data_IF_990437507557
#
_entry.id   IF_990437507557
#
_cell.length_a   1.000
_cell.length_b   1.000
_cell.length_c   1.000
_cell.angle_alpha   90.00
_cell.angle_beta   90.00
_cell.angle_gamma   90.00
#
_symmetry.space_group_name_H-M   'P 1'
#
loop_
_entity.id
_entity.type
_entity.pdbx_description
1 polymer ?
#
# COMPACT_ATOMS: atom_id res chain seq x y z
N UNK A 1 20.60 13.67 7.44
CA UNK A 1 21.12 14.68 8.61
C UNK A 1 19.66 14.68 9.42
N UNK A 2 19.41 15.26 10.63
CA UNK A 2 18.28 14.88 11.69
C UNK A 2 17.36 16.81 11.22
N UNK A 3 16.29 15.77 10.72
CA UNK A 3 15.27 16.98 10.39
C UNK A 3 15.01 18.04 11.66
N UNK A 4 15.37 19.56 10.98
CA UNK A 4 15.63 20.91 12.03
C UNK A 4 14.66 21.28 12.73
N UNK A 5 14.12 20.58 12.98
CA UNK A 5 12.45 20.50 14.45
C UNK A 5 13.24 19.26 15.31
N UNK A 6 13.85 18.43 15.11
CA UNK A 6 14.88 17.80 16.53
C UNK A 6 15.63 18.45 17.53
N UNK A 7 16.40 19.94 17.41
CA UNK A 7 16.71 20.67 18.13
C UNK A 7 16.02 20.85 19.50
N UNK A 8 15.27 20.71 20.03
CA UNK A 8 14.20 20.72 21.41
C UNK A 8 14.10 19.50 21.82
N UNK A 9 14.16 18.46 21.32
CA UNK A 9 13.41 16.67 21.97
C UNK A 9 15.17 16.58 22.86
N UNK A 10 14.37 16.00 24.34
CA UNK A 10 15.51 15.41 24.81
C UNK A 10 15.86 14.10 24.44
N UNK A 11 16.74 13.01 24.17
CA UNK A 11 16.66 12.04 23.76
C UNK A 11 16.35 10.87 24.78
N UNK A 12 15.78 9.98 24.19
CA UNK A 12 15.52 8.66 25.19
C UNK A 12 16.19 8.30 26.35
N UNK A 13 17.72 8.28 25.87
CA UNK A 13 18.24 7.76 26.72
C UNK A 13 19.04 8.70 28.16
N UNK A 14 18.46 9.86 28.17
CA UNK A 14 18.83 10.52 29.29
C UNK A 14 17.15 10.79 29.68
N UNK A 15 16.66 10.27 29.50
CA UNK A 15 15.41 10.12 30.12
C UNK A 15 15.21 8.92 31.60
N UNK A 16 14.29 9.19 32.35
CA UNK A 16 14.01 8.25 33.49
C UNK A 16 13.45 7.15 33.00
N UNK A 17 14.16 6.01 33.75
CA UNK A 17 13.60 4.80 33.08
C UNK A 17 12.22 4.30 33.42
N UNK A 18 11.15 4.86 33.96
CA UNK A 18 9.75 4.71 33.67
C UNK A 18 9.46 5.84 32.32
N UNK A 19 9.52 6.94 32.08
CA UNK A 19 9.21 7.66 30.92
C UNK A 19 10.30 6.75 29.47
N UNK A 20 11.05 6.42 29.66
CA UNK A 20 11.61 5.76 28.44
C UNK A 20 10.75 4.17 28.57
N UNK A 21 10.43 3.80 29.62
CA UNK A 21 9.60 2.35 29.20
C UNK A 21 7.80 3.16 28.72
N UNK A 22 7.38 3.77 29.27
CA UNK A 22 6.30 4.53 28.60
C UNK A 22 5.99 5.19 27.04
N UNK A 23 7.11 5.51 26.83
CA UNK A 23 7.33 5.82 25.18
C UNK A 23 7.98 4.93 24.77
N UNK A 24 8.43 4.12 24.83
CA UNK A 24 8.81 2.87 23.72
C UNK A 24 7.56 1.90 23.75
N UNK A 25 6.95 2.00 25.27
CA UNK A 25 5.70 1.24 24.82
C UNK A 25 4.55 1.67 24.03
N UNK A 26 4.53 3.24 23.52
CA UNK A 26 3.39 3.75 23.18
C UNK A 26 4.06 3.97 22.17
N UNK A 27 5.50 3.97 21.33
CA UNK A 27 5.84 3.75 20.29
C UNK A 27 5.81 1.78 19.07
N UNK A 28 5.78 1.27 20.31
CA UNK A 28 5.51 0.19 19.73
C UNK A 28 4.09 -0.49 19.37
N UNK A 29 2.86 -0.39 20.40
CA UNK A 29 1.55 -0.29 20.51
C UNK A 29 1.50 0.81 18.98
N UNK A 30 1.66 1.79 18.49
CA UNK A 30 1.33 2.73 17.45
C UNK A 30 2.24 2.18 16.16
N UNK A 31 3.20 1.12 16.22
CA UNK A 31 3.78 1.01 15.06
C UNK A 31 2.85 -0.44 15.13
N UNK A 32 2.58 -0.88 15.71
CA UNK A 32 1.90 -2.20 15.76
C UNK A 32 0.37 -2.32 15.14
N UNK A 33 -0.33 -0.97 15.68
CA UNK A 33 -1.46 -0.70 14.86
C UNK A 33 -0.96 -0.58 13.32
N UNK A 34 -0.23 0.93 13.11
CA UNK A 34 0.20 0.64 11.81
C UNK A 34 0.89 -0.30 10.65
N UNK A 35 1.39 -1.09 11.27
CA UNK A 35 1.64 -2.43 10.75
C UNK A 35 0.65 -3.64 10.16
N UNK A 36 -0.59 -3.57 11.35
CA UNK A 36 -1.95 -4.22 11.24
C UNK A 36 -2.57 -4.03 10.27
N UNK A 37 -2.87 -2.54 10.42
CA UNK A 37 -3.82 -1.37 9.09
C UNK A 37 -2.77 -1.45 7.84
N UNK A 38 -1.75 -1.77 7.73
CA UNK A 38 -1.08 -2.14 6.58
C UNK A 38 -1.13 -3.15 5.91
N UNK A 39 -1.23 -4.53 6.48
CA UNK A 39 -1.42 -6.18 6.43
C UNK A 39 -3.05 -6.04 6.47
N UNK A 40 -3.96 -5.52 6.62
CA UNK A 40 -5.51 -5.61 6.92
C UNK A 40 -5.72 -4.86 4.86
N UNK A 41 -4.92 -3.93 4.69
CA UNK A 41 -5.42 -3.10 3.94
C UNK A 41 -4.83 -4.17 2.52
N UNK A 42 -3.50 -4.09 2.38
CA UNK A 42 -3.27 -5.75 1.97
C UNK A 42 -4.05 -6.57 1.21
N UNK A 43 -4.76 -7.01 2.57
CA UNK A 43 -5.60 -8.65 2.72
C UNK A 43 -6.62 -7.88 1.83
N UNK A 44 -7.09 -6.86 1.70
CA UNK A 44 -8.56 -6.20 1.38
C UNK A 44 -8.21 -6.23 -0.07
N UNK A 45 -7.34 -5.35 -0.39
CA UNK A 45 -6.65 -5.43 -1.87
C UNK A 45 -6.75 -6.83 -2.81
N UNK A 46 -5.68 -7.90 -1.68
CA UNK A 46 -5.42 -9.51 -2.50
C UNK A 46 -7.24 -9.54 -2.94
N UNK A 47 -8.34 -9.36 -2.13
CA UNK A 47 -9.63 -9.74 -2.27
C UNK A 47 -10.64 -9.08 -3.30
N UNK A 48 -10.06 -7.68 -3.49
CA UNK A 48 -10.76 -6.37 -4.16
C UNK A 48 -9.95 -7.08 -5.28
N UNK A 49 -8.92 -7.21 -5.99
CA UNK A 49 -8.27 -7.68 -7.02
C UNK A 49 -8.81 -9.30 -7.97
N UNK A 50 -8.86 -10.51 -6.62
CA UNK A 50 -9.11 -11.46 -6.86
C UNK A 50 -11.22 -11.58 -7.28
N UNK A 51 -11.65 -10.60 -6.92
CA UNK A 51 -12.94 -10.50 -7.20
C UNK A 51 -13.05 -10.30 -9.08
N UNK A 52 -14.07 -11.08 -9.62
CA UNK A 52 -14.62 -11.03 -11.05
C UNK A 52 -14.84 -8.99 -11.48
N UNK A 53 -14.27 -8.28 -12.36
CA UNK A 53 -14.93 -7.72 -13.14
C UNK A 53 -16.56 -7.69 -13.48
N UNK A 54 -16.79 -6.28 -12.76
CA UNK A 54 -18.74 -6.30 -12.67
C UNK A 54 -19.28 -6.32 -14.14
N UNK A 55 -18.30 -5.61 -14.93
CA UNK A 55 -18.99 -5.03 -16.44
C UNK A 55 -18.38 -6.21 -16.93
N UNK A 56 -19.60 -6.96 -17.47
CA UNK A 56 -19.98 -7.54 -18.46
C UNK A 56 -19.44 -7.79 -19.87
N UNK A 57 -18.96 -6.82 -20.27
CA UNK A 57 -18.31 -6.73 -21.68
C UNK A 57 -16.66 -6.57 -21.61
N UNK A 58 -16.41 -6.10 -20.52
CA UNK A 58 -14.98 -5.75 -20.32
C UNK A 58 -14.11 -6.64 -19.61
N UNK A 59 -14.78 -7.88 -19.17
CA UNK A 59 -14.50 -9.00 -18.58
C UNK A 59 -14.67 -9.84 -19.56
N UNK A 60 -15.46 -10.03 -20.77
CA UNK A 60 -15.32 -10.71 -22.24
C UNK A 60 -14.50 -9.93 -22.97
N UNK A 61 -14.03 -8.75 -23.03
CA UNK A 61 -12.73 -8.52 -23.63
C UNK A 61 -11.45 -9.00 -22.83
N UNK A 62 -11.43 -9.01 -21.88
CA UNK A 62 -10.29 -9.67 -21.08
C UNK A 62 -10.25 -11.43 -21.47
N UNK A 63 -11.28 -11.83 -21.50
CA UNK A 63 -11.64 -13.14 -21.80
C UNK A 63 -10.98 -13.19 -23.16
N UNK A 64 -11.47 -12.64 -24.57
CA UNK A 64 -10.91 -13.24 -25.83
C UNK A 64 -9.59 -12.47 -25.70
N UNK A 65 -8.72 -11.99 -24.93
CA UNK A 65 -7.47 -11.66 -25.04
C UNK A 65 -6.83 -12.81 -24.42
N UNK A 66 -7.54 -13.71 -23.51
CA UNK A 66 -6.58 -14.80 -23.26
C UNK A 66 -6.35 -14.64 -21.87
N UNK A 67 -6.69 -13.25 -21.11
CA UNK A 67 -6.49 -13.14 -19.78
C UNK A 67 -7.60 -13.41 -18.58
N UNK A 68 -7.57 -13.65 -17.63
CA UNK A 68 -8.59 -14.08 -16.44
C UNK A 68 -9.71 -12.98 -16.35
N UNK A 69 -10.78 -12.76 -16.38
CA UNK A 69 -11.91 -12.03 -15.85
C UNK A 69 -11.94 -11.26 -14.68
N UNK A 70 -10.73 -11.29 -14.28
CA UNK A 70 -10.79 -10.82 -12.81
C UNK A 70 -9.91 -9.53 -12.94
N UNK A 71 -10.22 -8.31 -11.60
CA UNK A 71 -9.99 -6.88 -11.73
C UNK A 71 -8.31 -7.05 -11.24
N UNK A 72 -7.75 -7.75 -11.22
CA UNK A 72 -6.13 -8.19 -11.61
C UNK A 72 -6.01 -7.59 -12.75
N UNK A 73 -6.12 -8.62 -13.77
CA UNK A 73 -5.92 -8.55 -15.29
C UNK A 73 -6.86 -7.57 -15.40
N UNK A 74 -7.77 -6.58 -14.90
CA UNK A 74 -8.31 -5.77 -15.62
C UNK A 74 -7.34 -4.51 -15.03
N UNK A 75 -6.74 -4.45 -14.29
CA UNK A 75 -5.71 -3.56 -13.56
C UNK A 75 -4.39 -3.56 -14.35
N UNK A 76 -3.68 -4.47 -15.11
CA UNK A 76 -2.50 -4.81 -15.80
C UNK A 76 -3.09 -4.42 -17.45
N UNK A 77 -4.15 -5.02 -18.10
CA UNK A 77 -4.56 -4.28 -18.97
C UNK A 77 -4.33 -3.01 -19.42
N UNK A 78 -5.24 -1.91 -18.15
CA UNK A 78 -5.29 -0.29 -17.71
C UNK A 78 -4.37 0.00 -17.80
N UNK A 79 -3.49 -0.29 -17.06
CA UNK A 79 -1.71 0.00 -16.91
C UNK A 79 -0.85 -0.09 -18.14
N UNK A 80 -1.26 -1.37 -18.77
CA UNK A 80 -0.66 -1.34 -20.20
C UNK A 80 -1.30 -0.03 -21.14
N UNK A 81 -2.08 -0.33 -21.62
CA UNK A 81 -3.07 0.46 -22.20
C UNK A 81 -2.38 1.92 -21.39
N UNK A 82 -2.14 2.27 -20.61
CA UNK A 82 -1.93 3.89 -20.18
C UNK A 82 -0.56 4.03 -20.87
N UNK A 83 0.51 3.54 -20.63
CA UNK A 83 1.82 2.75 -21.05
C UNK A 83 2.14 3.10 -22.08
N UNK A 84 1.24 2.09 -23.02
CA UNK A 84 1.22 2.12 -24.93
C UNK A 84 1.07 3.99 -25.01
N UNK A 85 0.30 4.30 -24.60
CA UNK A 85 -0.44 6.05 -24.76
C UNK A 85 0.72 7.00 -24.45
N UNK A 86 1.78 6.61 -23.75
CA UNK A 86 3.33 7.17 -24.01
C UNK A 86 2.71 8.02 -22.25
N UNK A 87 2.46 6.88 -21.31
CA UNK A 87 2.55 7.96 -19.85
C UNK A 87 3.53 6.77 -19.27
N UNK A 88 4.17 7.32 -19.47
CA UNK A 88 5.78 6.48 -19.15
C UNK A 88 5.80 6.14 -17.60
N UNK A 89 5.13 6.88 -16.69
CA UNK A 89 5.05 6.37 -15.17
C UNK A 89 3.80 5.73 -14.79
N UNK A 90 3.17 5.27 -15.65
CA UNK A 90 2.06 4.12 -15.54
C UNK A 90 2.78 2.84 -14.94
N UNK A 91 4.31 2.90 -14.96
CA UNK A 91 4.70 1.35 -15.35
C UNK A 91 5.66 0.62 -14.21
N UNK A 92 6.26 3.03 -13.53
CA UNK A 92 7.30 2.96 -12.40
C UNK A 92 6.82 2.74 -11.26
N UNK A 93 5.79 2.24 -10.99
CA UNK A 93 4.87 2.11 -9.43
C UNK A 93 3.87 0.83 -9.56
N UNK A 94 3.92 -0.24 -10.23
CA UNK A 94 3.34 -1.26 -10.24
C UNK A 94 4.66 -2.32 -9.75
#
# INVERSE_FOLDING_TARGET
MPRDGTKNLKPVTERTKDEARAISSKGGKASGIARRKKADLKKAFEILLSLDVTDSKIKKQLEEMGMAGNNEALLAFATFQQAVKGNQKATENI
#
